data_IF_026973717316
#
_entry.id   IF_026973717316
#
_cell.length_a   1.000
_cell.length_b   1.000
_cell.length_c   1.000
_cell.angle_alpha   90.00
_cell.angle_beta   90.00
_cell.angle_gamma   90.00
#
_symmetry.space_group_name_H-M   'P 1'
#
loop_
_entity.id
_entity.type
_entity.pdbx_description
1 polymer ?
#
# COMPACT_ATOMS: atom_id res chain seq x y z
N UNK A 1 32.99 -12.14 -3.70
CA UNK A 1 31.78 -11.85 -2.80
C UNK A 1 30.67 -12.60 -3.45
N UNK A 2 29.84 -13.33 -2.58
CA UNK A 2 28.49 -13.78 -3.76
C UNK A 2 27.61 -12.66 -3.87
N UNK A 3 27.43 -12.42 -4.80
CA UNK A 3 25.99 -11.42 -6.09
C UNK A 3 24.81 -12.24 -6.22
N UNK A 4 23.73 -11.57 -5.75
CA UNK A 4 22.39 -11.89 -6.19
C UNK A 4 21.62 -11.05 -6.68
N UNK A 5 20.13 -11.55 -6.87
CA UNK A 5 19.30 -10.54 -7.81
C UNK A 5 17.90 -10.40 -6.52
N UNK A 6 17.29 -9.26 -6.62
CA UNK A 6 15.76 -9.54 -6.16
C UNK A 6 15.25 -8.01 -7.01
N UNK A 7 13.73 -8.54 -7.12
CA UNK A 7 12.76 -8.17 -7.65
C UNK A 7 12.44 -7.03 -6.52
N UNK A 8 12.70 -5.19 -6.68
CA UNK A 8 12.32 -4.78 -5.68
C UNK A 8 11.43 -3.21 -6.27
N UNK A 9 10.66 -2.95 -5.23
CA UNK A 9 10.45 -0.98 -5.74
C UNK A 9 10.87 -0.39 -4.53
N UNK A 10 11.40 0.72 -4.63
CA UNK A 10 11.60 1.86 -3.80
C UNK A 10 10.82 2.67 -3.29
N UNK A 11 11.07 2.44 -1.81
CA UNK A 11 9.89 3.17 -0.95
C UNK A 11 10.36 4.44 -0.71
N UNK A 12 11.65 4.81 -0.94
CA UNK A 12 12.68 5.54 -0.59
C UNK A 12 13.71 5.65 -0.50
N UNK A 13 14.84 6.99 0.22
CA UNK A 13 16.01 6.85 0.63
C UNK A 13 16.47 7.98 1.24
N UNK A 14 17.78 8.14 1.77
CA UNK A 14 18.11 9.14 2.87
C UNK A 14 19.67 8.88 2.03
N UNK A 15 20.06 10.29 1.57
CA UNK A 15 21.34 10.75 1.39
C UNK A 15 22.83 10.81 2.48
N UNK A 16 23.62 9.83 2.25
CA UNK A 16 24.38 9.61 3.43
C UNK A 16 25.81 9.69 2.51
N UNK A 17 26.99 11.03 3.12
CA UNK A 17 27.92 11.19 3.25
C UNK A 17 27.81 11.96 1.42
N UNK A 18 28.87 12.78 1.17
CA UNK A 18 28.71 13.26 -0.26
C UNK A 18 28.32 12.84 -1.75
N UNK A 19 28.09 11.59 -1.72
CA UNK A 19 28.35 10.49 -2.87
C UNK A 19 27.24 9.43 -2.50
N UNK A 20 26.93 9.15 -1.88
CA UNK A 20 25.86 7.91 -1.47
C UNK A 20 25.00 7.90 -1.35
N UNK A 21 23.77 7.17 -1.22
CA UNK A 21 22.83 6.90 -0.94
C UNK A 21 22.18 5.61 -0.24
N UNK A 22 21.22 5.10 1.05
CA UNK A 22 20.53 4.08 1.46
C UNK A 22 19.83 4.19 0.80
N UNK A 23 18.62 2.90 0.15
CA UNK A 23 17.56 2.62 -0.42
C UNK A 23 16.80 2.29 0.73
N UNK A 24 15.58 2.42 0.90
CA UNK A 24 14.65 1.57 1.81
C UNK A 24 14.05 0.89 0.59
N UNK A 25 13.90 -0.40 0.24
CA UNK A 25 13.02 -0.78 -0.79
C UNK A 25 12.19 -2.19 -0.04
N UNK A 26 11.06 -2.32 -0.95
CA UNK A 26 10.55 -3.62 -0.55
C UNK A 26 10.85 -4.69 -1.32
N UNK A 27 11.49 -6.10 -1.47
CA UNK A 27 11.26 -6.74 -2.14
C UNK A 27 10.40 -7.97 -2.26
N UNK A 28 10.66 -8.59 -3.58
CA UNK A 28 9.41 -10.00 -3.43
C UNK A 28 10.05 -10.90 -2.88
N UNK A 29 11.64 -11.20 -2.46
CA UNK A 29 12.18 -12.15 -2.35
C UNK A 29 12.21 -12.25 -0.65
N UNK A 30 13.15 -11.10 -0.41
CA UNK A 30 13.03 -10.63 1.23
C UNK A 30 12.74 -9.86 2.20
N UNK A 31 11.57 -8.99 1.35
CA UNK A 31 10.76 -8.41 1.83
C UNK A 31 11.41 -6.70 1.81
N UNK A 32 11.40 -6.06 3.56
CA UNK A 32 12.06 -4.69 3.41
C UNK A 32 13.41 -4.85 3.47
N UNK A 33 14.22 -4.34 2.78
CA UNK A 33 15.97 -3.73 2.72
C UNK A 33 16.44 -2.48 3.13
N UNK A 34 17.28 -2.25 3.50
CA UNK A 34 17.87 -1.34 3.06
C UNK A 34 19.50 -1.40 2.38
N UNK A 35 19.51 -0.90 1.20
CA UNK A 35 20.70 -0.91 0.50
C UNK A 35 21.41 0.16 -0.01
N UNK A 36 22.48 -0.28 0.10
CA UNK A 36 23.43 1.25 -0.42
C UNK A 36 23.91 1.16 -1.92
N UNK A 37 23.41 2.16 -2.27
CA UNK A 37 24.30 2.96 -3.44
C UNK A 37 25.38 3.97 -2.98
N UNK A 38 26.29 3.03 -3.69
CA UNK A 38 27.95 4.12 -3.31
C UNK A 38 27.83 5.04 -5.07
N UNK A 39 27.91 6.11 -4.89
CA UNK A 39 28.27 6.82 -6.19
C UNK A 39 27.47 7.39 -6.64
N UNK A 40 26.21 7.12 -6.05
CA UNK A 40 24.51 7.46 -7.03
C UNK A 40 24.74 9.07 -7.32
N UNK A 41 24.54 9.69 -6.18
CA UNK A 41 25.26 11.15 -6.27
C UNK A 41 25.69 11.84 -7.49
N UNK A 42 26.90 11.23 -8.25
CA UNK A 42 27.57 12.09 -9.49
C UNK A 42 26.96 11.96 -10.22
N UNK A 43 27.23 12.66 -11.33
CA UNK A 43 26.54 13.11 -12.39
C UNK A 43 26.55 11.64 -13.21
N UNK A 44 27.48 10.94 -13.38
CA UNK A 44 27.84 9.84 -14.33
C UNK A 44 27.59 8.33 -13.77
N UNK A 45 26.97 8.82 -12.81
CA UNK A 45 25.94 7.59 -12.06
C UNK A 45 25.60 6.71 -12.82
N UNK A 46 25.73 5.70 -13.19
CA UNK A 46 24.21 4.39 -14.08
C UNK A 46 23.29 3.93 -13.19
N UNK A 47 23.49 4.10 -11.74
CA UNK A 47 22.41 3.85 -11.07
C UNK A 47 21.52 5.23 -10.87
N UNK A 48 21.44 6.47 -11.28
CA UNK A 48 20.73 7.46 -10.97
C UNK A 48 19.00 6.98 -10.82
N UNK A 49 18.49 6.08 -11.67
CA UNK A 49 16.99 5.89 -12.01
C UNK A 49 16.75 4.96 -10.83
N UNK A 50 17.75 4.18 -10.38
CA UNK A 50 17.36 2.69 -8.74
C UNK A 50 17.06 4.04 -7.70
N UNK A 51 17.69 5.06 -7.19
CA UNK A 51 17.41 5.79 -6.51
C UNK A 51 15.90 6.97 -6.19
N UNK A 52 15.14 6.74 -7.21
CA UNK A 52 14.05 7.18 -7.62
C UNK A 52 12.82 6.64 -6.87
N UNK A 53 12.10 7.17 -5.85
CA UNK A 53 10.57 6.27 -5.52
C UNK A 53 10.09 6.06 -6.64
N UNK A 54 9.41 5.38 -5.81
CA UNK A 54 8.12 3.60 -6.97
C UNK A 54 8.72 3.41 -8.16
N UNK A 55 10.52 3.28 -8.21
CA UNK A 55 11.26 2.68 -8.96
C UNK A 55 11.03 1.46 -8.88
N UNK A 56 10.58 0.43 -9.30
CA UNK A 56 10.65 -0.76 -9.74
C UNK A 56 11.37 -1.71 -11.04
N UNK A 57 12.43 -2.86 -10.45
CA UNK A 57 13.59 -3.37 -10.93
C UNK A 57 14.01 -4.53 -10.24
N UNK A 58 14.91 -5.18 -11.45
CA UNK A 58 15.69 -6.15 -10.56
C UNK A 58 17.14 -5.59 -10.04
N UNK A 59 17.30 -5.74 -8.93
CA UNK A 59 18.78 -5.09 -7.66
C UNK A 59 19.63 -6.09 -8.28
N UNK A 60 20.83 -5.99 -8.49
CA UNK A 60 21.91 -6.66 -8.27
C UNK A 60 22.53 -6.15 -7.08
N UNK A 61 22.73 -6.76 -6.22
CA UNK A 61 23.05 -6.56 -4.83
C UNK A 61 24.65 -7.77 -4.53
N UNK A 62 25.37 -6.93 -4.13
CA UNK A 62 26.93 -7.79 -3.12
C UNK A 62 26.66 -7.76 -1.68
N UNK A 63 26.89 -8.89 -1.15
CA UNK A 63 27.43 -9.01 0.30
C UNK A 63 28.09 -7.57 0.70
N UNK A 64 27.55 -6.86 1.64
CA UNK A 64 28.55 -5.99 2.63
C UNK A 64 28.37 -6.46 3.89
N UNK A 65 29.35 -5.89 4.67
CA UNK A 65 29.45 -6.51 6.01
C UNK A 65 28.44 -6.11 6.66
N UNK A 66 27.91 -5.19 6.99
CA UNK A 66 26.32 -4.83 7.82
C UNK A 66 24.88 -4.03 6.45
N UNK A 67 25.17 -3.42 5.41
CA UNK A 67 24.28 -3.35 4.60
C UNK A 67 25.06 -3.81 3.39
N UNK A 68 23.78 -4.50 2.55
CA UNK A 68 24.53 -4.85 0.94
C UNK A 68 24.57 -3.75 -0.30
N UNK A 69 25.22 -4.07 -0.99
CA UNK A 69 25.31 -2.88 -2.01
C UNK A 69 25.03 -3.25 -2.96
N UNK A 70 24.15 -2.13 -3.93
CA UNK A 70 23.98 -2.30 -5.43
C UNK A 70 24.77 -2.21 -6.20
N UNK A 71 25.06 -3.00 -7.01
CA UNK A 71 26.26 -2.96 -7.83
C UNK A 71 25.69 -2.95 -9.23
N UNK A 72 24.29 -2.91 -9.85
CA UNK A 72 23.48 -3.23 -11.05
C UNK A 72 21.98 -3.04 -10.82
N UNK A 73 20.86 -2.08 -11.98
CA UNK A 73 20.11 -1.96 -11.73
C UNK A 73 19.40 -2.49 -13.20
N UNK A 74 17.97 -3.10 -13.42
CA UNK A 74 17.54 -3.42 -14.36
C UNK A 74 16.16 -3.09 -13.92
N UNK A 75 15.51 -1.40 -14.41
CA UNK A 75 14.52 -0.93 -14.61
C UNK A 75 13.67 -1.93 -15.16
N UNK A 76 12.13 -2.35 -14.72
CA UNK A 76 11.13 -2.63 -14.97
C UNK A 76 9.82 -1.53 -15.55
N UNK A 77 9.79 -0.99 -14.30
CA UNK A 77 8.72 0.09 -14.49
C UNK A 77 9.44 1.49 -13.51
N UNK A 78 9.45 2.36 -13.85
CA UNK A 78 9.47 3.76 -12.80
C UNK A 78 8.60 4.71 -12.75
N UNK A 79 7.42 4.33 -12.70
CA UNK A 79 6.25 4.65 -13.21
C UNK A 79 6.16 6.07 -12.89
N UNK A 80 6.69 6.88 -14.03
CA UNK A 80 7.11 8.07 -14.07
C UNK A 80 5.63 9.26 -14.28
N UNK A 81 4.60 7.97 -14.40
CA UNK A 81 3.24 9.19 -14.47
C UNK A 81 3.00 9.45 -13.18
N UNK A 82 3.63 9.06 -12.24
CA UNK A 82 3.03 9.26 -10.56
C UNK A 82 3.50 10.82 -10.37
N UNK A 83 5.23 10.65 -10.82
CA UNK A 83 5.48 12.26 -10.75
C UNK A 83 5.46 13.50 -11.23
N UNK A 84 4.75 13.27 -12.25
CA UNK A 84 4.02 13.89 -13.14
C UNK A 84 2.51 14.77 -12.84
N UNK A 85 1.78 14.32 -12.26
CA UNK A 85 0.59 14.29 -11.55
C UNK A 85 0.92 14.62 -9.81
N UNK A 86 0.50 15.61 -9.73
CA UNK A 86 0.77 16.15 -7.95
C UNK A 86 -0.62 14.86 -7.22
N UNK A 87 -1.75 14.72 -7.65
CA UNK A 87 -2.64 14.04 -6.82
C UNK A 87 -2.23 12.75 -6.80
N UNK A 88 -1.89 11.87 -7.78
CA UNK A 88 -1.11 10.43 -8.10
C UNK A 88 0.29 10.43 -7.63
N UNK A 89 1.00 11.93 -7.41
CA UNK A 89 1.88 11.40 -6.60
C UNK A 89 2.15 11.15 -5.10
N UNK A 90 0.85 12.01 -4.78
CA UNK A 90 0.62 11.89 -3.08
C UNK A 90 -0.37 10.48 -3.12
N UNK A 91 -0.85 10.58 -3.61
CA UNK A 91 -1.81 9.11 -3.35
C UNK A 91 -0.49 7.53 -3.29
N UNK A 92 0.01 7.86 -4.69
CA UNK A 92 1.68 7.02 -4.35
C UNK A 92 2.46 6.67 -3.17
N UNK A 93 2.32 8.36 -2.66
CA UNK A 93 3.42 8.21 -1.20
C UNK A 93 2.54 7.67 -0.71
N UNK A 94 1.25 7.41 -0.47
CA UNK A 94 0.71 7.15 1.05
C UNK A 94 0.26 5.11 0.49
N UNK A 95 0.00 4.90 -0.27
CA UNK A 95 0.73 3.86 -0.55
C UNK A 95 1.87 2.97 -0.21
N UNK A 96 2.84 3.82 -0.27
CA UNK A 96 4.34 3.39 -0.03
C UNK A 96 4.24 3.06 1.51
N UNK A 97 4.05 4.24 1.98
CA UNK A 97 3.52 5.05 3.50
C UNK A 97 3.16 3.80 3.95
N UNK A 98 2.35 3.55 3.60
CA UNK A 98 0.75 2.12 4.44
C UNK A 98 1.45 0.95 4.48
N UNK A 99 2.50 0.55 2.72
CA UNK A 99 3.55 -0.64 2.68
C UNK A 99 4.18 -0.31 3.99
N UNK A 100 5.13 0.66 4.35
CA UNK A 100 6.17 0.34 4.75
C UNK A 100 5.82 0.58 6.66
N UNK A 101 4.73 1.15 6.49
CA UNK A 101 4.04 0.29 7.90
C UNK A 101 3.89 -0.95 8.43
N UNK A 102 3.22 -1.85 7.32
CA UNK A 102 3.26 -3.21 7.61
C UNK A 102 3.75 -4.13 7.40
N UNK A 103 4.92 -3.98 6.13
CA UNK A 103 5.43 -4.63 5.44
C UNK A 103 6.90 -4.89 6.42
N UNK A 104 7.26 -6.21 6.43
CA UNK A 104 8.42 -7.00 7.29
C UNK A 104 9.50 -7.89 6.27
N UNK A 105 9.11 -9.20 6.26
CA UNK A 105 9.61 -10.22 5.65
C UNK A 105 9.09 -10.14 4.39
N UNK A 106 9.16 -11.10 3.85
CA UNK A 106 9.18 -11.53 2.48
C UNK A 106 7.50 -12.04 2.71
N UNK A 107 6.90 -10.93 1.80
CA UNK A 107 5.25 -11.47 1.57
C UNK A 107 5.07 -11.24 -0.24
N UNK A 108 5.44 -12.37 -1.01
CA UNK A 108 4.70 -12.21 -2.53
C UNK A 108 3.38 -11.36 -2.13
N UNK A 109 1.83 -12.14 -1.98
CA UNK A 109 1.10 -11.41 -2.09
C UNK A 109 0.82 -10.18 -2.42
N UNK A 110 1.72 -9.19 -0.88
CA UNK A 110 1.63 -8.16 -0.93
C UNK A 110 2.19 -7.19 -1.76
N UNK A 111 3.80 -8.04 -2.08
CA UNK A 111 4.33 -7.51 -3.09
C UNK A 111 3.72 -7.00 -4.55
N UNK A 112 3.04 -8.39 -4.62
CA UNK A 112 1.92 -8.33 -6.40
C UNK A 112 0.92 -6.76 -5.94
N UNK A 113 -0.12 -7.16 -5.03
CA UNK A 113 -0.60 -5.98 -4.67
C UNK A 113 -0.49 -4.56 -4.70
N UNK A 114 1.07 -4.38 -4.07
CA UNK A 114 1.52 -2.73 -4.34
C UNK A 114 2.04 -2.04 -5.52
N UNK A 115 2.21 -3.47 -6.56
CA UNK A 115 2.81 -3.09 -7.63
C UNK A 115 1.85 -2.69 -8.93
N UNK A 116 0.40 -3.63 -8.30
CA UNK A 116 -0.80 -4.15 -8.92
C UNK A 116 -1.70 -2.25 -8.95
N UNK A 117 -1.37 -1.71 -7.28
CA UNK A 117 -1.75 -0.54 -7.02
C UNK A 117 -1.38 0.74 -7.82
N UNK A 118 0.09 0.53 -7.94
CA UNK A 118 0.69 1.73 -8.50
C UNK A 118 0.59 1.80 -9.89
N UNK A 119 0.93 0.92 -10.29
CA UNK A 119 0.46 0.50 -12.12
C UNK A 119 -0.85 1.19 -12.40
N UNK A 120 -1.61 0.57 -11.64
CA UNK A 120 -3.04 1.22 -12.02
C UNK A 120 -3.29 3.08 -11.72
N UNK A 121 -2.22 3.42 -10.82
CA UNK A 121 -2.76 4.60 -10.69
C UNK A 121 -1.79 5.34 -11.40
N UNK A 122 -0.58 5.06 -11.48
CA UNK A 122 0.03 5.87 -12.77
C UNK A 122 -0.59 5.65 -14.55
N UNK A 123 -1.65 4.40 -14.49
CA UNK A 123 -1.76 4.20 -15.88
C UNK A 123 -2.82 4.37 -16.05
N UNK A 124 -4.39 4.32 -15.11
CA UNK A 124 -5.26 4.49 -15.40
C UNK A 124 -5.60 5.96 -14.77
N UNK A 125 -7.03 6.52 -15.19
CA UNK A 125 -8.06 7.77 -14.83
C UNK A 125 -8.89 7.17 -13.65
N UNK A 126 -8.88 6.71 -12.56
CA UNK A 126 -9.83 6.17 -11.86
C UNK A 126 -10.49 7.68 -10.62
N UNK A 127 -11.66 7.31 -10.53
CA UNK A 127 -12.22 8.51 -9.05
C UNK A 127 -11.45 7.81 -8.01
N UNK A 128 -11.06 9.33 -7.16
CA UNK A 128 -10.14 9.10 -6.19
C UNK A 128 -10.94 8.33 -4.99
N UNK A 129 -9.90 7.75 -4.52
CA UNK A 129 -10.37 6.65 -3.41
C UNK A 129 -10.10 5.23 -4.01
N UNK A 130 -10.33 5.20 -5.17
CA UNK A 130 -10.84 3.64 -5.60
C UNK A 130 -9.45 2.56 -5.32
N UNK A 131 -8.47 3.18 -5.71
CA UNK A 131 -7.59 2.59 -5.53
C UNK A 131 -6.31 2.56 -4.25
N UNK A 132 -6.87 3.69 -3.52
CA UNK A 132 -5.89 3.62 -1.69
C UNK A 132 -7.05 2.75 -1.41
N UNK A 133 -8.60 2.98 -1.26
CA UNK A 133 -9.27 1.91 -0.24
C UNK A 133 -8.98 0.69 -0.60
N UNK A 134 -9.41 0.14 -2.29
CA UNK A 134 -8.91 -1.15 -2.18
C UNK A 134 -7.28 -1.52 -1.98
N UNK A 135 -6.57 -0.81 -1.93
CA UNK A 135 -5.21 -1.40 -1.08
C UNK A 135 -5.36 -1.28 0.38
N UNK A 136 -6.22 -0.30 0.76
CA UNK A 136 -6.48 -0.12 2.70
C UNK A 136 -7.23 -1.76 2.98
N UNK A 137 -7.92 -2.21 1.67
CA UNK A 137 -8.73 -3.47 2.08
C UNK A 137 -8.10 -4.55 2.11
N UNK A 138 -6.82 -4.76 1.01
CA UNK A 138 -5.88 -5.64 0.97
C UNK A 138 -5.40 -6.07 2.32
N UNK A 139 -4.65 -4.57 3.10
CA UNK A 139 -3.76 -4.37 4.21
C UNK A 139 -4.10 -4.75 5.62
N UNK A 140 -5.35 -4.54 4.89
CA UNK A 140 -6.27 -5.18 6.80
C UNK A 140 -6.74 -6.62 6.57
N UNK A 141 -6.89 -6.93 5.56
CA UNK A 141 -7.14 -8.33 5.25
C UNK A 141 -6.25 -9.13 5.36
N UNK A 142 -5.05 -9.05 5.13
CA UNK A 142 -3.90 -9.28 5.26
C UNK A 142 -2.96 -9.33 6.95
N UNK A 143 -3.77 -8.32 7.66
CA UNK A 143 -3.21 -8.05 8.99
C UNK A 143 -4.42 -9.13 9.60
N UNK A 144 -5.19 -10.25 9.13
CA UNK A 144 -6.23 -10.93 9.71
C UNK A 144 -7.50 -9.95 10.26
N UNK A 145 -8.11 -9.11 9.67
CA UNK A 145 -9.03 -8.71 10.12
C UNK A 145 -10.00 -8.64 8.71
N UNK A 146 -10.94 -9.42 8.75
CA UNK A 146 -12.30 -9.56 7.86
C UNK A 146 -13.51 -9.01 8.18
N UNK A 147 -13.74 -7.57 7.95
CA UNK A 147 -15.65 -7.17 8.46
C UNK A 147 -16.48 -6.87 7.10
N UNK A 148 -16.13 -7.33 5.88
CA UNK A 148 -17.10 -7.57 5.13
C UNK A 148 -17.81 -8.83 5.36
N UNK A 149 -19.05 -8.88 5.99
CA UNK A 149 -19.56 -10.16 6.54
C UNK A 149 -21.63 -9.94 6.56
N UNK A 150 -21.58 -10.74 6.77
CA UNK A 150 -23.35 -10.52 6.60
C UNK A 150 -24.04 -10.73 7.94
N UNK A 151 -23.41 -11.45 8.66
CA UNK A 151 -23.52 -11.67 9.78
C UNK A 151 -23.08 -10.83 11.05
N UNK A 152 -23.56 -10.60 12.46
CA UNK A 152 -22.90 -9.98 13.47
C UNK A 152 -21.91 -11.06 13.84
N UNK A 153 -20.33 -10.19 14.12
CA UNK A 153 -19.70 -11.10 14.84
C UNK A 153 -19.99 -11.64 16.08
N UNK A 154 -20.72 -10.55 16.76
CA UNK A 154 -21.09 -11.17 18.56
C UNK A 154 -21.83 -12.08 18.75
N UNK A 155 -23.38 -11.59 17.93
CA UNK A 155 -24.53 -12.62 18.91
C UNK A 155 -25.00 -13.11 17.34
N UNK A 156 -24.25 -13.47 15.75
CA UNK A 156 -24.74 -14.36 14.61
C UNK A 156 -25.86 -13.67 14.11
N UNK A 157 -26.57 -12.76 14.64
CA UNK A 157 -28.01 -12.27 13.66
C UNK A 157 -27.31 -11.53 12.63
N UNK A 158 -28.13 -12.22 11.68
CA UNK A 158 -27.87 -11.18 9.71
C UNK A 158 -28.07 -9.57 10.20
N UNK A 159 -27.15 -8.84 9.49
CA UNK A 159 -27.17 -7.97 9.84
C UNK A 159 -28.16 -6.87 8.72
N UNK A 160 -28.64 -6.17 8.96
CA UNK A 160 -30.01 -4.85 8.93
C UNK A 160 -29.00 -3.45 8.81
N UNK A 161 -28.33 -2.86 9.68
CA UNK A 161 -27.31 -2.29 10.07
C UNK A 161 -26.13 -2.71 10.56
N UNK A 162 -24.98 -1.97 10.18
CA UNK A 162 -23.64 -2.11 10.25
C UNK A 162 -23.00 -1.15 10.66
N UNK A 163 -21.91 -1.64 12.03
CA UNK A 163 -21.24 -0.91 12.89
C UNK A 163 -19.43 -1.57 12.93
N UNK A 164 -19.02 -1.02 12.19
CA UNK A 164 -17.17 -1.49 12.24
C UNK A 164 -17.08 -0.88 13.91
N UNK A 165 -16.83 -2.08 14.86
CA UNK A 165 -16.36 -1.81 16.05
C UNK A 165 -14.81 -1.85 16.16
N UNK A 166 -14.55 -0.96 16.28
CA UNK A 166 -12.81 -0.59 15.91
C UNK A 166 -11.68 -1.39 17.23
N UNK A 167 -12.33 -1.71 18.65
CA UNK A 167 -11.87 -2.43 18.99
C UNK A 167 -11.14 -3.72 18.44
N UNK A 168 -12.60 -4.37 17.74
CA UNK A 168 -12.18 -5.74 17.46
C UNK A 168 -11.80 -5.73 16.25
N UNK A 169 -11.89 -5.05 15.04
CA UNK A 169 -11.77 -4.86 14.12
C UNK A 169 -13.07 -5.62 13.16
N UNK A 170 -14.49 -5.72 13.73
CA UNK A 170 -15.04 -6.42 13.17
C UNK A 170 -16.71 -5.73 13.03
N UNK A 171 -17.85 -6.40 12.04
CA UNK A 171 -18.91 -5.46 12.33
C UNK A 171 -20.09 -6.06 13.01
N UNK A 172 -20.59 -5.53 14.01
CA UNK A 172 -21.50 -5.48 15.03
C UNK A 172 -22.78 -5.37 14.64
N UNK A 173 -24.18 -5.72 15.12
CA UNK A 173 -25.50 -5.26 15.18
C UNK A 173 -25.60 -4.09 15.95
N UNK A 174 -26.76 -3.24 16.13
CA UNK A 174 -27.24 -1.82 16.56
C UNK A 174 -27.17 -2.99 18.31
N UNK A 175 -27.63 -3.83 18.36
CA UNK A 175 -27.47 -4.16 20.12
C UNK A 175 -26.61 -4.93 20.38
N UNK A 176 -25.35 -4.75 19.79
CA UNK A 176 -23.89 -5.43 20.41
C UNK A 176 -22.71 -4.61 20.04
N UNK A 177 -23.27 -2.95 19.68
CA UNK A 177 -22.00 -1.67 19.42
C UNK A 177 -22.04 -1.24 20.83
N UNK A 178 -20.43 -0.91 20.65
CA UNK A 178 -20.21 -0.25 21.78
C UNK A 178 -19.93 1.23 21.79
N UNK A 179 -19.45 2.00 22.60
CA UNK A 179 -18.80 3.60 21.87
C UNK A 179 -18.13 3.79 20.77
N UNK A 180 -16.60 2.75 21.13
CA UNK A 180 -16.06 2.37 20.03
C UNK A 180 -16.39 2.15 18.26
N UNK A 181 -17.43 1.86 18.59
CA UNK A 181 -18.15 1.69 16.56
C UNK A 181 -18.35 2.84 15.71
N UNK A 182 -17.93 2.79 14.77
CA UNK A 182 -18.34 3.31 13.57
C UNK A 182 -19.60 3.12 12.45
N UNK A 183 -20.94 3.70 12.44
CA UNK A 183 -21.45 3.38 12.01
C UNK A 183 -21.34 3.28 9.85
N UNK A 184 -21.77 1.87 9.27
CA UNK A 184 -21.31 1.87 8.14
C UNK A 184 -22.61 2.21 7.22
N UNK A 185 -22.50 3.10 6.38
CA UNK A 185 -23.81 3.52 5.33
C UNK A 185 -23.96 1.94 4.38
N UNK A 186 -25.09 1.34 3.70
CA UNK A 186 -25.14 0.91 3.19
C UNK A 186 -24.52 0.79 1.43
N UNK A 187 -24.64 2.03 1.55
CA UNK A 187 -23.87 2.52 -0.20
C UNK A 187 -22.16 2.66 -0.05
N UNK A 188 -21.61 2.98 1.13
CA UNK A 188 -20.39 2.35 1.97
C UNK A 188 -20.09 1.07 2.31
N UNK A 189 -20.79 -0.15 2.60
CA UNK A 189 -20.59 -0.93 2.39
C UNK A 189 -20.38 -2.12 1.45
N UNK A 190 -22.06 -1.42 0.04
CA UNK A 190 -21.18 -1.77 -0.87
C UNK A 190 -20.57 -1.76 -1.49
N UNK A 191 -19.77 -0.25 -1.54
CA UNK A 191 -18.54 0.27 -2.34
C UNK A 191 -17.56 -0.69 -2.02
N UNK A 192 -17.53 -1.01 0.01
CA UNK A 192 -16.28 -2.00 0.03
C UNK A 192 -16.15 -3.23 -0.47
N UNK A 193 -17.61 -3.91 -0.55
CA UNK A 193 -17.96 -5.28 -0.87
C UNK A 193 -17.23 -5.28 -2.46
N UNK A 194 -17.40 -4.37 -3.16
CA UNK A 194 -17.13 -4.21 -4.59
C UNK A 194 -15.54 -4.09 -4.97
N UNK A 195 -15.12 -3.07 -4.44
CA UNK A 195 -13.67 -3.08 -4.23
C UNK A 195 -12.79 -4.39 -3.67
N UNK A 196 -13.36 -5.18 -2.98
CA UNK A 196 -12.37 -6.12 -2.82
C UNK A 196 -13.02 -7.59 -3.28
N UNK A 197 -14.32 -7.74 -3.94
CA UNK A 197 -14.11 -8.95 -4.71
C UNK A 197 -13.83 -8.09 -6.17
N UNK A 198 -13.04 -6.86 -6.49
CA UNK A 198 -12.63 -6.72 -7.90
C UNK A 198 -10.95 -6.80 -7.84
N UNK A 199 -10.42 -7.18 -9.02
CA UNK A 199 -9.32 -7.06 -9.33
C UNK A 199 -8.97 -5.65 -9.73
N UNK A 200 -7.18 -5.45 -9.67
CA UNK A 200 -6.89 -3.91 -9.88
C UNK A 200 -6.90 -3.05 -11.48
N UNK A 201 -7.59 -4.32 -12.77
CA UNK A 201 -7.38 -4.15 -13.66
C UNK A 201 -9.16 -3.72 -14.24
N UNK A 202 -10.14 -4.17 -13.44
CA UNK A 202 -11.88 -3.85 -13.17
C UNK A 202 -12.27 -2.79 -12.90
N UNK A 203 -11.24 -2.25 -11.99
CA UNK A 203 -11.36 -0.76 -11.33
C UNK A 203 -12.43 0.32 -12.22
N UNK A 204 -11.69 0.12 -13.25
CA UNK A 204 -12.43 1.13 -14.78
C UNK A 204 -13.58 1.12 -14.66
N UNK A 205 -14.21 -0.29 -14.46
CA UNK A 205 -15.18 -1.24 -15.09
C UNK A 205 -16.68 -0.72 -13.69
N UNK A 206 -15.91 -0.21 -12.73
CA UNK A 206 -17.04 -0.15 -11.55
C UNK A 206 -17.45 0.96 -11.31
N UNK A 207 -18.66 1.47 -10.78
CA UNK A 207 -19.52 2.48 -10.28
C UNK A 207 -19.91 2.66 -8.95
N UNK A 208 -18.87 2.88 -7.99
CA UNK A 208 -19.00 3.44 -6.88
C UNK A 208 -20.51 4.39 -6.63
N UNK A 209 -21.53 4.22 -5.64
CA UNK A 209 -22.25 5.23 -6.24
C UNK A 209 -22.31 6.14 -4.69
N UNK A 210 -22.46 7.90 -4.95
CA UNK A 210 -22.88 8.55 -4.27
C UNK A 210 -21.47 8.58 -3.44
N UNK A 211 -21.18 9.17 -1.94
CA UNK A 211 -20.29 9.83 -0.76
C UNK A 211 -20.26 8.48 -0.27
N UNK A 212 -20.03 7.10 -0.65
CA UNK A 212 -19.80 5.81 -0.12
C UNK A 212 -18.70 5.49 -0.02
N UNK A 213 -17.81 6.00 -1.44
CA UNK A 213 -16.40 6.45 -1.37
C UNK A 213 -15.68 6.64 -0.24
N UNK A 214 -15.87 8.40 -0.57
CA UNK A 214 -15.01 9.27 0.85
C UNK A 214 -15.34 8.29 2.18
N UNK A 215 -16.95 7.92 2.34
CA UNK A 215 -17.03 6.74 3.31
C UNK A 215 -16.01 6.00 3.96
N UNK A 216 -16.03 5.23 2.78
CA UNK A 216 -15.24 4.02 2.92
C UNK A 216 -13.59 4.66 3.25
N UNK A 217 -13.48 5.36 2.81
CA UNK A 217 -11.92 5.72 3.08
C UNK A 217 -11.79 6.21 4.68
N UNK A 218 -12.34 6.76 5.04
CA UNK A 218 -12.41 7.53 6.26
C UNK A 218 -12.41 6.49 7.36
N UNK A 219 -13.99 5.21 7.07
CA UNK A 219 -13.76 4.26 8.07
C UNK A 219 -12.54 3.31 7.77
N UNK A 220 -11.88 3.15 6.55
CA UNK A 220 -10.62 1.77 6.31
C UNK A 220 -9.62 3.02 6.83
N UNK A 221 -9.25 4.13 6.76
CA UNK A 221 -8.13 5.09 7.26
C UNK A 221 -8.32 4.74 9.20
N UNK A 222 -9.46 4.80 9.46
CA UNK A 222 -9.93 4.76 11.15
C UNK A 222 -9.14 3.40 11.44
N UNK A 223 -9.47 2.58 10.70
CA UNK A 223 -9.50 0.88 10.96
C UNK A 223 -7.81 0.90 11.28
N UNK A 224 -7.29 1.13 9.70
CA UNK A 224 -5.46 0.35 10.18
C UNK A 224 -5.10 1.27 11.05
N UNK A 225 -5.44 2.56 11.44
CA UNK A 225 -5.06 3.34 12.52
C UNK A 225 -5.29 2.55 14.11
N UNK A 226 -6.33 2.17 14.37
CA UNK A 226 -6.48 1.20 15.16
C UNK A 226 -6.04 -0.01 15.45
N UNK A 227 -5.90 -0.62 14.34
CA UNK A 227 -4.50 -1.87 13.79
C UNK A 227 -3.39 -1.71 14.08
N UNK A 228 -2.56 -0.66 13.62
CA UNK A 228 -1.17 -0.58 13.93
C UNK A 228 -0.53 0.74 14.14
N UNK A 229 -1.48 1.51 14.49
CA UNK A 229 -1.08 2.93 15.21
C UNK A 229 -0.41 3.90 14.28
N UNK A 230 -0.16 3.66 13.03
CA UNK A 230 0.08 4.13 11.95
C UNK A 230 -1.20 5.23 11.37
N UNK A 231 -1.18 6.62 11.56
CA UNK A 231 -1.89 7.46 10.82
C UNK A 231 -1.74 7.42 9.19
N UNK A 232 -2.96 6.96 8.08
CA UNK A 232 -2.88 7.54 7.09
C UNK A 232 -2.94 8.87 6.44
N UNK A 233 -1.78 8.95 5.32
CA UNK A 233 -1.45 10.39 5.25
C UNK A 233 -2.82 10.61 4.37
N UNK A 234 -3.14 11.96 4.01
CA UNK A 234 -4.32 12.49 3.59
C UNK A 234 -3.50 13.01 1.97
N UNK A 235 -4.56 12.13 1.28
CA UNK A 235 -4.57 12.39 0.10
C UNK A 235 -5.06 13.69 -0.46
N UNK A 236 -4.52 14.36 -1.10
CA UNK A 236 -5.10 15.53 -2.02
C UNK A 236 -6.44 15.38 -3.05
#
# INVERSE_FOLDING_TARGET
MSSYKINAIVLGGTNVKEKDRLLRVFSLEHGKLTLSLKGVRQEKSKLKIAKEIFCFGQFICEKGHEIDIVTGFDVIDNFSGLTKDIEKYYEGCAILDLLNAVASGANPPLFIEVISALKTLCYENLPKYYIIDKFLLSLIDALGYNFLTENCSTCQVRLTKRYLNLDIGEIVCPSCRNQNCVAISEACYSALKLLSSSSYEKLSTIKLGGDGEKEAYNILSKDFYYRTGHQVLSII
#
